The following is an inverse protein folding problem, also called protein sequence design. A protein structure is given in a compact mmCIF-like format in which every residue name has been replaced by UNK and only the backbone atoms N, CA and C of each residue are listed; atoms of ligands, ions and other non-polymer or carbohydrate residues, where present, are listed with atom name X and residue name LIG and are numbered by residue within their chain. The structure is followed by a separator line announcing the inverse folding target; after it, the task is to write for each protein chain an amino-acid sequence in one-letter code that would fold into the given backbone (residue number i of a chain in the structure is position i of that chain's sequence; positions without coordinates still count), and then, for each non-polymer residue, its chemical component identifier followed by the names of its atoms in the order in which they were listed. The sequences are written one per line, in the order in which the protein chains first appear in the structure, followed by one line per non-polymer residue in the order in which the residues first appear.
data_IF_470060850411
#
_entry.id   IF_470060850411
#
_cell.length_a   1.000
_cell.length_b   1.000
_cell.length_c   1.000
_cell.angle_alpha   90.00
_cell.angle_beta   90.00
_cell.angle_gamma   90.00
#
_symmetry.space_group_name_H-M   'P 1'
#
loop_
_entity.id
_entity.type
_entity.pdbx_description
1 polymer ?
#
# COMPACT_ATOMS: atom_id res chain seq x y z
N UNK A 1 -15.18 16.65 22.88
CA UNK A 1 -14.71 15.76 21.86
C UNK A 1 -13.90 14.27 22.38
N UNK A 2 -14.29 13.72 21.20
CA UNK A 2 -13.62 12.34 21.56
C UNK A 2 -12.00 12.41 21.56
N UNK A 3 -11.72 12.18 22.66
CA UNK A 3 -9.96 12.25 22.27
C UNK A 3 -9.73 11.16 21.52
N UNK A 4 -10.07 9.99 21.39
CA UNK A 4 -9.72 9.10 19.95
C UNK A 4 -9.49 10.00 18.36
N UNK A 5 -11.21 10.91 18.14
CA UNK A 5 -11.51 11.79 16.93
C UNK A 5 -10.43 12.97 17.06
N UNK A 6 -10.13 12.86 18.06
CA UNK A 6 -9.32 14.25 17.90
C UNK A 6 -8.06 14.11 17.56
N UNK A 7 -7.26 12.71 18.31
CA UNK A 7 -5.79 12.41 17.34
C UNK A 7 -5.84 12.10 16.52
N UNK A 8 -7.16 11.37 16.23
CA UNK A 8 -7.06 10.55 14.84
C UNK A 8 -7.18 11.96 13.62
N UNK A 9 -7.50 12.95 13.78
CA UNK A 9 -8.06 14.07 12.67
C UNK A 9 -6.47 14.87 13.05
N UNK A 10 -5.58 14.90 14.08
CA UNK A 10 -4.37 15.74 14.45
C UNK A 10 -3.71 14.83 13.26
N UNK A 11 -3.99 13.27 13.33
CA UNK A 11 -2.48 12.82 12.56
C UNK A 11 -2.89 12.88 10.76
N UNK A 12 -4.49 12.87 10.45
CA UNK A 12 -4.96 13.21 8.96
C UNK A 12 -3.96 14.49 8.57
N UNK A 13 -4.52 15.79 9.79
CA UNK A 13 -3.84 16.85 9.36
C UNK A 13 -2.71 17.10 9.27
N UNK A 14 -1.61 16.12 10.24
CA UNK A 14 -0.08 16.09 9.68
C UNK A 14 0.27 15.51 8.67
N UNK A 15 -0.59 14.28 8.08
CA UNK A 15 -0.12 13.69 7.01
C UNK A 15 -0.70 14.73 5.66
N UNK A 16 -1.91 15.35 5.34
CA UNK A 16 -2.28 16.58 4.79
C UNK A 16 -1.21 17.74 4.51
N UNK A 17 -0.83 18.33 5.80
CA UNK A 17 0.40 19.26 5.65
C UNK A 17 1.69 18.94 5.43
N UNK A 18 2.45 17.89 5.50
CA UNK A 18 3.34 17.53 5.33
C UNK A 18 3.36 16.62 3.74
N UNK A 19 2.07 16.46 2.73
CA UNK A 19 1.97 16.60 1.38
C UNK A 19 2.05 17.89 1.05
N UNK A 20 1.40 18.59 1.43
CA UNK A 20 1.29 19.93 0.75
C UNK A 20 3.15 20.66 1.09
N UNK A 21 2.94 20.43 2.39
CA UNK A 21 4.75 21.04 2.28
C UNK A 21 5.48 20.13 1.27
N UNK A 22 5.94 19.29 1.33
CA UNK A 22 6.31 18.79 -0.08
C UNK A 22 6.45 19.06 -1.29
N UNK A 23 4.82 19.11 -1.94
CA UNK A 23 4.63 19.21 -3.03
C UNK A 23 4.51 20.91 -3.18
N UNK A 24 3.30 21.58 -2.77
CA UNK A 24 2.98 22.84 -2.96
C UNK A 24 4.38 23.74 -2.63
N UNK A 25 5.06 23.49 -1.29
CA UNK A 25 6.11 24.42 -0.90
C UNK A 25 7.27 24.05 -1.73
N UNK A 26 7.47 22.42 -1.28
CA UNK A 26 9.12 22.33 -1.82
C UNK A 26 8.77 22.15 -3.43
N UNK A 27 8.09 21.71 -4.41
CA UNK A 27 8.06 21.01 -5.03
C UNK A 27 7.05 22.52 -6.53
N UNK A 28 6.65 23.28 -5.94
CA UNK A 28 5.69 24.54 -6.90
C UNK A 28 6.70 25.55 -6.32
N UNK A 29 6.68 26.09 -5.06
CA UNK A 29 7.16 27.50 -4.25
C UNK A 29 8.66 27.73 -4.68
N UNK A 30 9.50 26.50 -4.11
CA UNK A 30 10.62 26.05 -4.04
C UNK A 30 11.88 25.72 -5.48
N UNK A 31 11.08 25.47 -6.48
CA UNK A 31 11.32 24.83 -7.85
C UNK A 31 11.47 23.38 -7.51
N UNK A 32 11.68 22.53 -6.24
CA UNK A 32 12.36 21.15 -6.40
C UNK A 32 11.81 20.06 -7.60
N UNK A 33 12.50 19.86 -8.52
CA UNK A 33 12.10 19.17 -9.77
C UNK A 33 11.43 17.96 -9.11
N UNK A 34 11.90 17.12 -8.05
CA UNK A 34 12.00 15.49 -7.80
C UNK A 34 10.60 16.05 -6.52
N UNK A 35 9.93 16.71 -6.24
CA UNK A 35 9.31 17.16 -5.17
C UNK A 35 7.85 17.49 -6.11
N UNK A 36 8.10 17.61 -7.14
CA UNK A 36 6.71 17.93 -8.30
C UNK A 36 5.72 16.90 -8.10
N UNK A 37 5.01 17.00 -8.74
CA UNK A 37 3.67 16.28 -9.09
C UNK A 37 3.61 16.31 -10.26
N UNK A 38 3.51 15.01 -11.46
CA UNK A 38 3.14 15.48 -12.24
C UNK A 38 2.01 16.21 -12.75
N UNK A 39 1.44 15.34 -13.84
CA UNK A 39 0.06 15.90 -14.08
C UNK A 39 -0.88 15.93 -13.47
N UNK A 40 -2.08 17.02 -13.60
CA UNK A 40 -3.47 17.21 -12.43
C UNK A 40 -3.23 17.13 -10.95
N UNK A 41 -1.96 18.05 -10.88
CA UNK A 41 -2.04 18.22 -9.49
C UNK A 41 -3.49 18.39 -8.10
N UNK A 42 -4.25 19.15 -8.78
CA UNK A 42 -5.54 19.06 -8.33
C UNK A 42 -6.19 18.06 -7.23
N UNK A 43 -6.32 17.43 -8.49
CA UNK A 43 -7.19 16.13 -8.77
C UNK A 43 -6.71 15.21 -7.87
N UNK A 44 -4.96 15.10 -7.89
CA UNK A 44 -4.33 14.24 -7.05
C UNK A 44 -4.52 14.16 -5.32
N UNK A 45 -4.56 15.72 -5.26
CA UNK A 45 -4.95 16.18 -4.05
C UNK A 45 -6.32 15.73 -3.57
N UNK A 46 -7.23 15.81 -4.48
CA UNK A 46 -8.85 15.47 -4.03
C UNK A 46 -8.82 14.06 -3.80
N UNK A 47 -8.03 13.17 -4.82
CA UNK A 47 -8.02 11.49 -4.07
C UNK A 47 -7.21 11.41 -2.74
N UNK A 48 -5.98 12.52 -2.34
CA UNK A 48 -5.89 12.55 -0.67
C UNK A 48 -7.16 12.45 0.08
N UNK A 49 -7.84 13.79 -0.13
CA UNK A 49 -8.97 13.75 0.65
C UNK A 49 -9.80 13.02 0.73
N UNK A 50 -10.03 12.62 -0.28
CA UNK A 50 -10.96 10.62 -0.66
C UNK A 50 -10.19 9.75 0.83
N UNK A 51 -8.97 9.72 0.41
CA UNK A 51 -8.41 8.47 1.25
C UNK A 51 -8.46 8.93 2.28
N UNK A 52 -7.96 10.13 3.22
CA UNK A 52 -8.15 10.84 4.49
C UNK A 52 -9.74 10.44 5.14
N UNK A 53 -10.86 10.79 4.07
CA UNK A 53 -12.21 10.75 3.97
C UNK A 53 -13.00 8.70 4.27
N UNK A 54 -11.99 8.24 3.66
CA UNK A 54 -12.24 6.26 3.72
C UNK A 54 -11.91 6.38 5.10
N UNK A 55 -10.60 7.03 5.84
CA UNK A 55 -10.14 6.77 7.09
C UNK A 55 -11.01 7.20 8.24
N UNK A 56 -11.38 8.65 8.20
CA UNK A 56 -12.45 9.26 8.77
C UNK A 56 -13.66 7.88 9.18
N UNK A 57 -14.45 7.74 8.03
CA UNK A 57 -15.36 6.68 7.84
C UNK A 57 -15.37 5.70 8.49
N UNK A 58 -14.04 4.83 8.10
CA UNK A 58 -13.84 3.81 9.21
C UNK A 58 -13.33 3.78 10.89
N UNK A 59 -13.22 5.00 10.84
CA UNK A 59 -13.34 5.18 12.51
C UNK A 59 -14.46 5.37 12.55
N UNK A 60 -15.29 6.37 12.11
CA UNK A 60 -16.49 6.59 12.42
C UNK A 60 -17.65 4.99 12.62
N UNK A 61 -17.37 4.18 11.51
CA UNK A 61 -17.91 3.08 12.26
C UNK A 61 -17.82 2.12 13.19
N UNK A 62 -16.32 2.20 13.63
CA UNK A 62 -15.82 1.58 15.05
C UNK A 62 -15.08 2.11 15.95
N UNK A 63 -15.43 3.58 16.14
CA UNK A 63 -14.95 4.41 16.83
C UNK A 63 -15.17 4.00 18.51
N UNK A 64 -15.95 3.31 18.65
CA UNK A 64 -15.59 2.47 20.55
C UNK A 64 -14.41 1.53 20.50
N UNK A 65 -14.00 0.69 19.46
CA UNK A 65 -12.69 0.18 19.35
C UNK A 65 -11.40 1.11 20.47
N UNK A 66 -11.05 0.54 21.00
CA UNK A 66 -9.48 1.01 21.63
C UNK A 66 -8.66 1.15 20.13
N UNK A 67 -8.39 0.34 19.56
CA UNK A 67 -7.57 0.36 18.51
C UNK A 67 -7.02 1.84 17.57
N UNK A 68 -8.27 2.74 17.86
CA UNK A 68 -7.92 3.81 17.57
C UNK A 68 -7.21 5.02 18.33
N UNK A 69 -7.00 3.94 19.63
CA UNK A 69 -6.33 5.14 20.35
C UNK A 69 -4.64 5.59 20.65
N UNK A 70 -4.40 6.59 20.24
CA UNK A 70 -3.19 7.37 20.03
C UNK A 70 -2.32 7.80 21.10
N UNK A 71 -1.47 7.58 21.59
CA UNK A 71 -0.46 7.81 22.44
C UNK A 71 1.00 7.97 21.92
N UNK A 72 1.69 8.19 23.09
CA UNK A 72 3.10 8.14 22.56
C UNK A 72 3.97 7.39 22.29
N UNK A 73 3.96 6.29 22.41
CA UNK A 73 4.38 4.79 21.52
C UNK A 73 3.58 5.02 20.06
N UNK A 74 2.50 5.13 20.03
CA UNK A 74 1.75 4.73 18.24
C UNK A 74 2.57 6.13 17.58
N UNK A 75 2.80 7.29 18.35
CA UNK A 75 3.60 8.73 18.01
C UNK A 75 4.94 8.14 17.14
N UNK A 76 5.87 7.65 18.10
CA UNK A 76 7.25 6.83 18.11
C UNK A 76 6.80 6.01 17.17
N UNK A 77 6.00 5.02 16.77
CA UNK A 77 5.71 4.06 15.80
C UNK A 77 5.65 4.60 14.65
N UNK A 78 4.95 5.81 14.13
CA UNK A 78 4.23 6.15 13.67
C UNK A 78 5.40 6.97 12.51
N UNK A 79 6.29 7.74 13.49
CA UNK A 79 7.81 7.95 12.88
C UNK A 79 9.08 6.62 12.61
N UNK A 80 9.07 6.17 13.22
CA UNK A 80 9.93 4.87 12.82
C UNK A 80 9.46 3.95 11.88
N UNK A 81 8.19 3.92 11.31
CA UNK A 81 7.49 3.21 10.43
C UNK A 81 7.78 3.58 9.21
N UNK A 82 7.20 5.10 8.97
CA UNK A 82 7.35 6.27 8.26
C UNK A 82 8.90 6.09 8.06
N UNK A 83 9.75 6.35 8.44
CA UNK A 83 11.32 6.54 8.07
C UNK A 83 11.77 5.10 7.66
N UNK A 84 11.41 3.81 7.92
CA UNK A 84 12.10 2.43 8.04
C UNK A 84 11.67 2.74 6.12
N UNK A 85 9.64 2.78 6.12
CA UNK A 85 9.67 2.53 4.44
C UNK A 85 10.19 3.52 3.84
N UNK A 86 10.29 4.60 4.26
CA UNK A 86 10.88 6.10 2.87
C UNK A 86 12.30 5.51 2.63
N UNK A 87 13.32 5.03 3.59
CA UNK A 87 14.61 4.83 3.11
C UNK A 87 14.46 3.43 2.45
N UNK A 88 14.04 2.51 2.63
CA UNK A 88 14.00 0.98 2.16
C UNK A 88 12.88 1.14 1.00
N UNK A 89 12.00 1.94 0.68
CA UNK A 89 11.37 2.67 -0.47
C UNK A 89 12.69 3.15 -1.38
N UNK A 90 13.03 4.08 -0.90
CA UNK A 90 14.07 4.65 -1.95
C UNK A 90 15.36 3.76 -2.35
N UNK A 91 16.13 2.76 -1.17
CA UNK A 91 16.53 1.69 -1.76
C UNK A 91 16.15 0.85 -3.03
N UNK A 92 14.91 0.22 -2.26
CA UNK A 92 14.42 -0.85 -3.43
C UNK A 92 13.44 -0.13 -4.88
N UNK A 93 12.57 1.07 -4.86
CA UNK A 93 12.54 1.86 -5.68
C UNK A 93 13.12 2.14 -7.18
N UNK A 94 14.24 3.20 -5.84
CA UNK A 94 14.93 4.31 -7.01
C UNK A 94 16.05 2.93 -7.24
N UNK A 95 16.64 1.66 -7.45
CA UNK A 95 18.33 1.58 -7.36
C UNK A 95 18.03 -0.29 -8.40
N UNK A 96 16.68 -0.47 -8.75
CA UNK A 96 16.98 -2.51 -8.73
C UNK A 96 16.05 -2.76 -10.12
N UNK A 97 14.52 -3.02 -9.97
CA UNK A 97 13.97 -3.45 -11.00
C UNK A 97 12.29 -2.86 -11.14
N UNK A 98 11.92 -2.19 -11.81
CA UNK A 98 10.72 -2.20 -12.92
C UNK A 98 10.25 -3.14 -12.91
N UNK A 99 8.27 -3.73 -12.60
CA UNK A 99 7.60 -4.17 -13.06
C UNK A 99 7.00 -3.88 -14.82
N UNK A 100 6.87 -4.95 -15.81
CA UNK A 100 6.08 -4.75 -16.87
C UNK A 100 4.77 -3.93 -16.32
N UNK A 101 4.35 -2.74 -16.54
CA UNK A 101 3.73 -1.52 -16.25
C UNK A 101 3.35 -0.34 -17.09
N UNK A 102 2.52 0.14 -16.91
CA UNK A 102 2.14 1.41 -18.15
C UNK A 102 2.47 2.50 -17.41
N UNK A 103 3.22 2.94 -16.03
CA UNK A 103 3.67 3.48 -15.08
C UNK A 103 4.64 2.96 -14.16
N UNK A 104 5.78 3.99 -13.70
CA UNK A 104 6.86 3.68 -12.96
C UNK A 104 6.26 2.63 -11.62
N UNK A 105 6.16 1.79 -11.84
CA UNK A 105 6.22 0.54 -10.82
C UNK A 105 7.29 -0.23 -10.79
N UNK A 106 7.64 0.03 -9.50
CA UNK A 106 8.94 -0.59 -9.16
C UNK A 106 8.54 -2.23 -8.46
N UNK A 107 9.23 -3.03 -8.20
CA UNK A 107 9.53 -4.62 -6.93
C UNK A 107 9.56 -3.36 -5.64
N UNK A 108 8.62 -3.83 -4.71
CA UNK A 108 8.86 -3.15 -3.40
C UNK A 108 8.55 -3.86 -2.31
N UNK A 109 9.85 -4.74 -2.21
CA UNK A 109 9.62 -5.47 -0.54
C UNK A 109 9.16 -4.73 0.60
N UNK A 110 9.72 -3.34 0.39
CA UNK A 110 9.31 -2.26 1.32
C UNK A 110 7.74 -2.17 1.93
N UNK A 111 6.90 -2.90 1.31
CA UNK A 111 5.38 -2.54 1.18
C UNK A 111 5.05 -3.47 2.69
N UNK A 112 6.01 -4.62 3.21
CA UNK A 112 5.89 -5.54 4.27
C UNK A 112 5.70 -4.47 5.61
N UNK A 113 6.71 -3.20 5.25
CA UNK A 113 6.82 -2.45 6.43
C UNK A 113 5.33 -1.94 7.15
N UNK A 114 4.35 -1.12 6.27
CA UNK A 114 3.18 -0.24 6.54
C UNK A 114 2.02 -1.99 6.87
N UNK A 115 2.14 -2.80 5.87
CA UNK A 115 1.75 -3.80 6.67
C UNK A 115 1.72 -4.25 8.16
N UNK A 116 3.04 -4.59 8.44
CA UNK A 116 3.44 -5.50 9.84
C UNK A 116 3.28 -3.99 10.96
N UNK A 117 3.26 -2.66 10.56
CA UNK A 117 3.15 -1.55 11.42
C UNK A 117 1.35 -1.64 11.57
N UNK A 118 0.67 -1.60 10.36
CA UNK A 118 -0.45 -1.73 11.03
C UNK A 118 -1.05 -2.91 11.69
N UNK A 119 -0.68 -3.97 11.22
CA UNK A 119 -0.39 -5.11 11.94
C UNK A 119 -0.33 -5.13 13.54
N UNK A 120 0.64 -4.59 13.85
CA UNK A 120 1.45 -4.95 15.17
C UNK A 120 1.10 -3.67 16.42
N UNK A 121 0.75 -2.38 15.81
CA UNK A 121 0.73 -1.30 16.14
C UNK A 121 -0.78 -0.38 15.89
N UNK A 122 -1.33 -1.13 14.99
CA UNK A 122 -2.70 -0.51 15.09
C UNK A 122 -2.97 0.46 13.61
N UNK A 123 -3.78 0.76 13.01
CA UNK A 123 -4.46 1.31 11.89
C UNK A 123 -4.25 2.58 11.69
N UNK A 124 -4.17 3.29 12.70
CA UNK A 124 -3.41 4.78 12.30
C UNK A 124 -2.67 4.81 12.11
N UNK A 125 -1.35 3.78 12.82
CA UNK A 125 0.13 3.71 12.58
C UNK A 125 0.61 3.56 11.56
N UNK A 126 0.01 2.05 11.20
CA UNK A 126 0.26 1.36 9.52
C UNK A 126 -0.55 2.61 8.26
N UNK A 127 -1.47 3.81 8.80
CA UNK A 127 -1.95 4.28 7.81
C UNK A 127 -0.89 5.83 7.50
N UNK A 128 -0.55 6.02 8.60
CA UNK A 128 0.82 7.12 8.73
C UNK A 128 2.34 6.53 8.20
N UNK A 129 2.64 5.26 8.62
CA UNK A 129 3.67 4.49 8.02
C UNK A 129 3.62 4.60 6.55
N UNK A 130 2.16 3.89 6.04
CA UNK A 130 2.52 4.31 3.89
C UNK A 130 2.71 5.24 3.81
N UNK A 131 1.54 6.03 4.30
CA UNK A 131 1.10 7.46 3.77
C UNK A 131 2.64 8.26 3.37
N UNK A 132 3.09 8.84 4.64
CA UNK A 132 4.14 9.07 4.87
C UNK A 132 5.33 8.69 4.72
N UNK A 133 5.74 7.30 5.00
CA UNK A 133 6.81 6.71 4.71
C UNK A 133 6.80 6.62 2.48
N UNK A 134 6.28 5.95 1.99
CA UNK A 134 5.77 6.27 0.32
C UNK A 134 6.22 7.56 0.41
N UNK A 135 5.37 8.77 0.52
CA UNK A 135 5.92 10.02 0.21
C UNK A 135 7.19 10.45 0.10
N UNK A 136 8.30 10.54 1.43
CA UNK A 136 9.29 10.64 1.41
C UNK A 136 10.29 9.74 0.65
N UNK A 137 9.80 8.56 0.19
CA UNK A 137 10.46 7.52 -0.02
C UNK A 137 10.66 8.04 -2.04
N UNK A 138 9.52 8.35 -2.52
CA UNK A 138 9.21 9.24 -3.73
C UNK A 138 10.34 10.04 -3.40
N UNK A 139 10.20 11.10 -2.75
CA UNK A 139 10.78 12.85 -2.78
C UNK A 139 12.33 12.48 -2.73
N UNK A 140 12.95 11.10 -1.96
CA UNK A 140 14.23 10.89 -2.26
C UNK A 140 14.58 9.78 -3.40
N UNK A 141 14.02 9.08 -4.00
CA UNK A 141 14.52 8.63 -5.33
C UNK A 141 14.29 9.31 -6.68
N UNK A 142 13.21 11.16 -6.70
CA UNK A 142 13.36 11.61 -8.16
C UNK A 142 12.74 11.59 -8.90
N UNK A 143 11.42 10.55 -9.21
CA UNK A 143 10.75 10.14 -9.74
C UNK A 143 9.67 10.96 -9.99
N UNK A 144 9.44 11.98 -9.12
CA UNK A 144 8.39 13.31 -8.62
C UNK A 144 7.88 12.44 -7.93
N UNK A 145 6.70 13.01 -7.37
CA UNK A 145 5.43 12.62 -6.18
C UNK A 145 4.15 12.41 -6.63
N UNK A 146 3.30 11.18 -6.02
CA UNK A 146 1.99 10.70 -6.32
C UNK A 146 1.46 10.51 -5.08
N UNK A 147 0.93 11.79 -4.59
CA UNK A 147 0.39 11.71 -3.15
C UNK A 147 -1.03 10.98 -3.32
N UNK A 148 -1.63 10.71 -4.17
CA UNK A 148 -2.59 9.29 -4.39
C UNK A 148 -2.34 8.47 -4.05
N UNK A 149 -1.59 8.05 -4.60
CA UNK A 149 -0.52 6.16 -4.18
C UNK A 149 -0.07 6.51 -3.05
N UNK A 150 0.82 7.43 -2.51
CA UNK A 150 1.16 7.33 -1.25
C UNK A 150 0.27 7.08 0.01
N UNK A 151 -1.22 7.49 -0.41
CA UNK A 151 -2.41 7.62 0.77
C UNK A 151 -3.20 6.49 0.16
N UNK A 152 -2.49 5.45 -1.46
CA UNK A 152 -3.46 4.17 -1.18
C UNK A 152 -2.41 2.87 -0.66
N UNK A 153 -0.76 3.26 0.09
CA UNK A 153 -0.20 2.79 0.55
C UNK A 153 -0.72 3.05 2.61
N UNK A 154 -1.03 4.09 2.57
CA UNK A 154 -1.67 4.43 3.60
C UNK A 154 -2.72 3.53 4.35
N UNK A 155 -3.77 3.13 2.79
CA UNK A 155 -4.80 2.18 3.19
C UNK A 155 -4.17 1.32 3.37
N UNK A 156 -3.68 0.52 2.78
CA UNK A 156 -2.58 -0.72 2.51
C UNK A 156 -2.41 -1.25 4.37
N UNK A 157 -1.90 -0.27 5.10
CA UNK A 157 -1.17 -0.33 6.41
C UNK A 157 -2.82 -0.30 7.34
N UNK A 158 -3.42 0.84 7.03
CA UNK A 158 -4.93 1.14 7.68
C UNK A 158 -5.58 -0.47 7.78
N UNK A 159 -5.71 -0.97 6.40
CA UNK A 159 -6.80 -2.22 6.72
C UNK A 159 -5.84 -3.05 7.10
N UNK A 160 -4.81 -3.67 7.35
CA UNK A 160 -3.84 -4.20 7.73
C UNK A 160 -3.88 -4.61 9.20
N UNK A 161 -4.25 -3.02 10.11
CA UNK A 161 -4.50 -3.11 11.01
C UNK A 161 -5.48 -2.86 11.98
N UNK A 162 -6.93 -3.19 10.44
CA UNK A 162 -8.36 -3.58 10.83
C UNK A 162 -8.36 -5.24 11.66
N UNK A 163 -7.68 -5.91 11.59
CA UNK A 163 -7.37 -7.09 12.09
C UNK A 163 -7.65 -7.28 13.87
N UNK A 164 -7.48 -6.30 14.30
CA UNK A 164 -7.91 -5.59 15.70
C UNK A 164 -8.85 -5.31 16.05
N UNK A 165 -10.47 -5.27 15.27
CA UNK A 165 -11.10 -5.24 15.42
C UNK A 165 -11.73 -6.08 15.43
N UNK A 166 -11.64 -7.42 15.30
CA UNK A 166 -12.15 -8.65 15.16
C UNK A 166 -11.75 -9.75 16.19
N UNK A 167 -12.36 -9.95 17.76
CA UNK A 167 -11.82 -10.70 18.67
C UNK A 167 -11.91 -12.73 18.48
N UNK A 168 -12.47 -12.76 16.66
CA UNK A 168 -12.37 -13.92 16.73
C UNK A 168 -11.52 -14.05 15.03
N UNK A 169 -10.25 -14.05 14.96
CA UNK A 169 -9.39 -13.91 14.16
C UNK A 169 -9.49 -14.78 12.83
N UNK A 170 -10.12 -16.08 13.31
CA UNK A 170 -10.43 -17.20 12.21
C UNK A 170 -11.51 -16.66 11.43
N UNK A 171 -12.68 -16.78 12.03
CA UNK A 171 -13.77 -15.97 11.45
C UNK A 171 -13.31 -14.35 10.75
N UNK A 172 -12.84 -13.58 11.07
CA UNK A 172 -12.52 -12.59 10.23
C UNK A 172 -11.60 -13.09 9.13
N UNK A 173 -10.23 -13.76 8.54
CA UNK A 173 -9.58 -14.47 8.01
C UNK A 173 -10.86 -14.95 7.08
N UNK A 174 -11.37 -15.63 7.09
CA UNK A 174 -12.41 -16.35 6.15
C UNK A 174 -13.39 -15.34 5.29
N UNK A 175 -13.60 -14.26 6.29
CA UNK A 175 -14.51 -13.01 5.28
C UNK A 175 -13.37 -12.64 4.42
N UNK A 176 -12.46 -11.99 4.80
CA UNK A 176 -11.13 -11.63 4.28
C UNK A 176 -10.68 -11.90 3.18
N UNK A 177 -10.45 -13.62 3.42
CA UNK A 177 -9.69 -14.30 2.40
C UNK A 177 -11.27 -14.53 0.53
N UNK A 178 -12.27 -14.76 1.12
CA UNK A 178 -13.42 -14.60 0.59
C UNK A 178 -13.47 -13.06 -0.55
N UNK A 179 -13.51 -11.95 -0.02
CA UNK A 179 -13.34 -10.93 -0.69
C UNK A 179 -11.89 -11.36 -1.37
N UNK A 180 -10.56 -11.07 -0.92
CA UNK A 180 -9.40 -11.20 -1.47
C UNK A 180 -9.62 -12.00 -2.89
N UNK A 181 -10.34 -13.39 -3.10
CA UNK A 181 -10.17 -13.81 -3.90
C UNK A 181 -11.28 -13.20 -4.58
N UNK A 182 -12.49 -12.59 -4.41
CA UNK A 182 -12.82 -12.42 -5.48
C UNK A 182 -12.21 -11.09 -6.46
N UNK A 183 -11.95 -10.49 -5.75
CA UNK A 183 -10.75 -9.40 -6.16
C UNK A 183 -9.70 -9.68 -7.29
N UNK A 184 -8.81 -10.64 -6.35
CA UNK A 184 -8.27 -11.08 -7.57
C UNK A 184 -8.73 -11.62 -8.76
N UNK A 185 -9.82 -12.60 -8.70
CA UNK A 185 -9.84 -13.28 -10.07
C UNK A 185 -10.40 -12.09 -10.98
N UNK A 186 -11.46 -11.35 -10.35
CA UNK A 186 -11.71 -10.21 -10.99
C UNK A 186 -10.60 -9.22 -11.78
N UNK A 187 -9.36 -9.17 -11.31
CA UNK A 187 -8.55 -7.97 -11.63
C UNK A 187 -7.90 -9.50 -12.97
N UNK A 188 -7.60 -10.71 -12.53
CA UNK A 188 -7.11 -11.76 -13.32
C UNK A 188 -8.28 -11.62 -14.81
N UNK A 189 -9.59 -11.79 -14.57
CA UNK A 189 -10.47 -11.67 -15.75
C UNK A 189 -10.35 -10.85 -16.43
N UNK A 190 -9.85 -9.23 -15.83
CA UNK A 190 -9.94 -8.23 -16.60
C UNK A 190 -8.78 -8.50 -17.11
N UNK A 191 -7.60 -8.68 -16.77
CA UNK A 191 -6.35 -9.46 -17.59
C UNK A 191 -6.44 -10.02 -19.35
N UNK A 192 -7.03 -11.16 -18.62
CA UNK A 192 -7.20 -12.48 -19.68
C UNK A 192 -8.09 -11.68 -21.08
N UNK A 193 -9.03 -10.46 -20.77
CA UNK A 193 -9.59 -10.31 -21.66
C UNK A 193 -9.28 -8.69 -22.25
N UNK A 194 -8.45 -8.39 -21.71
CA UNK A 194 -7.65 -7.10 -22.33
C UNK A 194 -6.17 -7.64 -22.33
N UNK A 195 -6.06 -8.22 -23.15
CA UNK A 195 -4.52 -9.00 -23.18
C UNK A 195 -3.04 -7.73 -23.71
N UNK A 196 -4.28 -6.89 -24.83
CA UNK A 196 -3.41 -5.68 -25.66
C UNK A 196 -2.90 -4.49 -24.61
N UNK A 197 -2.65 -4.45 -23.52
CA UNK A 197 -2.67 -3.29 -22.93
C UNK A 197 -1.41 -3.43 -23.15
N UNK A 198 -0.61 -2.12 -23.44
CA UNK A 198 0.79 -1.82 -23.46
C UNK A 198 1.24 -1.60 -22.18
N UNK A 199 2.74 -2.29 -22.30
CA UNK A 199 4.09 -1.96 -21.44
C UNK A 199 4.60 -0.83 -21.58
N UNK A 200 4.25 0.32 -21.18
CA UNK A 200 4.96 1.47 -21.83
C UNK A 200 6.47 1.68 -20.98
N UNK A 201 6.98 0.45 -20.38
CA UNK A 201 8.36 0.59 -19.89
C UNK A 201 8.77 -0.57 -20.03
N UNK A 202 9.08 -1.06 -21.34
CA UNK A 202 9.56 -1.98 -21.80
C UNK A 202 10.21 -1.54 -23.17
N UNK A 203 12.14 -1.75 -23.02
CA UNK A 203 12.94 -1.14 -23.43
C UNK A 203 14.21 -2.01 -23.92
N UNK A 204 13.96 -2.46 -25.26
CA UNK A 204 14.89 -2.98 -25.75
C UNK A 204 15.90 -2.24 -27.09
N UNK A 205 16.70 -1.77 -27.21
CA UNK A 205 17.08 -0.83 -28.34
C UNK A 205 17.81 -1.93 -29.29
N UNK A 206 18.17 -2.81 -28.69
CA UNK A 206 19.15 -3.74 -30.03
C UNK A 206 18.00 -4.24 -30.65
N UNK A 207 16.59 -4.41 -30.41
CA UNK A 207 15.42 -5.35 -31.57
C UNK A 207 14.68 -3.91 -31.82
N UNK A 208 15.26 -2.33 -31.53
CA UNK A 208 14.57 -1.45 -31.95
C UNK A 208 12.84 -1.14 -31.33
N UNK A 209 12.68 -1.56 -30.11
CA UNK A 209 11.65 -1.96 -29.22
C UNK A 209 11.95 -0.98 -28.35
N UNK A 210 10.74 0.50 -28.35
CA UNK A 210 10.58 1.75 -27.04
C UNK A 210 9.31 1.59 -26.74
N UNK A 211 8.99 0.50 -25.55
CA UNK A 211 7.26 0.60 -25.33
C UNK A 211 6.82 -0.31 -26.01
N UNK A 212 5.41 -0.58 -25.66
CA UNK A 212 4.18 -0.98 -26.41
C UNK A 212 4.23 -2.30 -26.53
N UNK A 213 4.96 -2.96 -26.09
CA UNK A 213 4.87 -4.46 -25.49
C UNK A 213 3.94 -4.92 -24.82
N UNK A 214 3.04 -6.23 -25.05
CA UNK A 214 2.27 -7.00 -23.93
C UNK A 214 2.49 -7.02 -22.96
N UNK A 215 1.88 -6.44 -21.69
CA UNK A 215 2.41 -7.38 -20.46
C UNK A 215 2.39 -8.39 -20.29
N UNK A 216 3.39 -8.58 -19.85
CA UNK A 216 3.34 -10.05 -19.79
C UNK A 216 2.67 -11.02 -19.15
N UNK A 217 2.69 -12.68 -19.17
CA UNK A 217 2.02 -13.31 -18.38
C UNK A 217 1.70 -13.47 -16.80
N UNK A 218 3.34 -13.19 -16.63
CA UNK A 218 3.63 -13.06 -15.09
C UNK A 218 3.37 -12.12 -14.87
N UNK A 219 3.40 -11.00 -15.17
CA UNK A 219 2.88 -9.60 -14.33
C UNK A 219 1.53 -9.46 -14.25
N UNK A 220 0.50 -10.26 -15.18
CA UNK A 220 -0.77 -10.15 -15.40
C UNK A 220 -1.51 -10.90 -14.14
N UNK A 221 -0.59 -12.11 -13.99
CA UNK A 221 -1.47 -13.34 -13.23
C UNK A 221 -0.84 -13.22 -11.89
N UNK A 222 0.31 -12.19 -11.47
CA UNK A 222 1.36 -11.87 -10.25
C UNK A 222 0.43 -11.62 -9.22
N UNK A 223 -1.18 -11.56 -9.42
CA UNK A 223 -1.95 -11.20 -8.23
C UNK A 223 -2.89 -12.61 -7.66
N UNK A 224 -3.09 -13.54 -8.70
CA UNK A 224 -3.53 -14.94 -8.11
C UNK A 224 -2.52 -15.26 -7.91
N UNK A 225 -0.78 -15.49 -8.42
CA UNK A 225 -0.01 -15.92 -7.57
C UNK A 225 0.55 -15.64 -6.41
N UNK A 226 0.20 -14.59 -5.70
CA UNK A 226 0.47 -13.97 -4.74
C UNK A 226 -0.48 -14.23 -3.72
N UNK A 227 -1.84 -14.08 -4.20
CA UNK A 227 -3.02 -14.78 -3.53
C UNK A 227 -2.86 -16.17 -2.96
N UNK A 228 -2.13 -17.23 -3.67
CA UNK A 228 -1.80 -18.40 -3.89
C UNK A 228 -0.82 -18.97 -2.29
N UNK A 229 -0.23 -18.08 -2.91
CA UNK A 229 1.25 -18.39 -1.67
C UNK A 229 0.45 -17.19 -0.24
N UNK A 230 -0.19 -16.31 -0.16
CA UNK A 230 -0.89 -15.77 0.75
C UNK A 230 -1.56 -17.21 1.71
N UNK A 231 -2.54 -17.66 0.91
CA UNK A 231 -3.09 -18.81 1.11
C UNK A 231 -2.44 -20.03 1.39
N UNK A 232 -1.57 -20.17 0.90
CA UNK A 232 -0.30 -21.46 1.54
C UNK A 232 0.64 -20.84 2.98
N UNK A 233 0.53 -19.49 3.03
CA UNK A 233 1.38 -19.05 4.25
C UNK A 233 0.00 -19.37 5.84
N UNK A 234 -1.22 -18.97 4.84
CA UNK A 234 -2.48 -19.23 6.25
C UNK A 234 -2.38 -20.44 6.60
N UNK A 235 -2.55 -21.32 5.90
CA UNK A 235 -2.73 -22.86 6.27
C UNK A 235 -1.64 -23.54 6.52
N UNK A 236 -0.85 -22.92 5.96
CA UNK A 236 0.75 -23.48 6.94
C UNK A 236 1.51 -23.59 7.81
N UNK A 237 0.87 -22.18 8.12
CA UNK A 237 0.81 -21.21 9.67
C UNK A 237 -0.17 -21.54 10.37
N UNK A 238 -0.89 -22.18 10.04
CA UNK A 238 -2.77 -22.39 10.82
C UNK A 238 -2.45 -22.30 12.37
N UNK A 239 -1.16 -23.09 12.90
CA UNK A 239 -1.64 -23.10 14.54
C UNK A 239 -0.78 -21.92 14.95
N UNK A 240 0.08 -20.54 13.77
CA UNK A 240 0.10 -19.63 14.89
C UNK A 240 -0.80 -18.66 14.11
N UNK A 241 -1.98 -18.27 14.36
CA UNK A 241 -3.02 -17.57 13.99
C UNK A 241 -2.36 -15.41 14.06
N UNK A 242 -1.39 -15.34 14.78
CA UNK A 242 -0.73 -14.01 14.41
C UNK A 242 -0.33 -13.91 12.76
N UNK A 243 0.43 -14.92 12.22
CA UNK A 243 1.22 -15.13 11.39
C UNK A 243 0.21 -15.10 10.12
N UNK A 244 -1.02 -16.08 10.37
CA UNK A 244 -2.16 -16.25 9.78
C UNK A 244 -2.68 -14.53 9.12
N UNK A 245 -3.29 -14.44 10.34
CA UNK A 245 -4.16 -12.71 10.40
C UNK A 245 -3.37 -11.95 9.59
N UNK A 246 -1.96 -11.58 9.78
CA UNK A 246 -1.38 -10.58 9.65
C UNK A 246 -1.21 -10.51 8.05
N UNK A 247 -0.65 -11.80 7.75
CA UNK A 247 -0.75 -12.09 5.78
C UNK A 247 -1.75 -11.74 5.18
N UNK A 248 -3.11 -12.44 5.96
CA UNK A 248 -4.61 -12.66 5.61
C UNK A 248 -5.09 -11.01 5.32
N UNK A 249 -4.96 -10.34 6.13
CA UNK A 249 -5.56 -8.87 6.56
C UNK A 249 -4.11 -7.66 5.53
N UNK A 250 -2.98 -8.29 5.76
CA UNK A 250 -2.20 -7.56 4.51
C UNK A 250 -2.22 -7.66 3.32
N UNK A 251 -2.97 -9.12 2.34
CA UNK A 251 -3.56 -9.11 1.45
C UNK A 251 -4.40 -8.21 0.52
N UNK A 252 -5.97 -8.21 1.84
CA UNK A 252 -6.81 -7.28 1.82
C UNK A 252 -6.14 -5.94 1.69
N UNK A 253 -5.57 -5.40 2.44
CA UNK A 253 -4.86 -4.09 2.30
C UNK A 253 -4.09 -3.63 1.18
N UNK A 254 -3.69 -4.38 0.59
CA UNK A 254 -3.07 -4.35 -0.57
C UNK A 254 -4.25 -3.98 -1.72
N UNK A 255 -4.60 -4.95 -1.83
CA UNK A 255 -5.86 -5.48 -3.32
C UNK A 255 -6.89 -4.18 -3.23
N UNK A 256 -7.34 -3.78 -1.76
CA UNK A 256 -8.15 -2.29 -1.60
C UNK A 256 -7.18 -0.94 -1.84
N UNK A 257 -5.85 -0.61 -1.17
CA UNK A 257 -5.22 0.52 -0.92
C UNK A 257 -4.62 0.65 -2.23
N UNK A 258 -3.69 -0.31 -3.25
CA UNK A 258 -3.37 -0.50 -4.56
C UNK A 258 -4.63 -0.35 -5.36
N UNK A 259 -5.70 -1.02 -5.09
CA UNK A 259 -6.76 -0.84 -6.00
C UNK A 259 -7.07 0.92 -6.29
N UNK A 260 -7.34 1.56 -4.85
CA UNK A 260 -7.58 2.75 -4.95
C UNK A 260 -7.10 3.93 -5.16
N UNK A 261 -5.57 3.44 -5.64
CA UNK A 261 -4.52 4.29 -6.28
C UNK A 261 -4.76 4.22 -7.47
N UNK A 262 -4.36 3.12 -8.41
CA UNK A 262 -4.92 2.75 -9.61
C UNK A 262 -5.89 3.20 -10.50
N UNK A 263 -6.93 3.26 -9.40
CA UNK A 263 -8.40 3.82 -9.62
C UNK A 263 -8.82 5.36 -10.20
N UNK A 264 -7.60 5.95 -9.01
CA UNK A 264 -7.52 7.40 -8.90
C UNK A 264 -7.57 7.57 -10.36
N UNK A 265 -6.13 7.29 -11.30
CA UNK A 265 -5.50 8.12 -11.81
C UNK A 265 -6.36 7.52 -14.00
N UNK A 266 -7.36 6.63 -13.50
CA UNK A 266 -8.93 6.66 -14.65
C UNK A 266 -8.69 7.80 -14.51
N UNK A 267 -8.96 9.13 -13.73
CA UNK A 267 -9.32 10.50 -13.82
C UNK A 267 -7.92 11.66 -13.32
N UNK A 268 -7.15 11.11 -13.03
CA UNK A 268 -5.87 11.58 -12.97
C UNK A 268 -5.16 11.36 -13.99
N UNK A 269 -4.90 10.63 -14.65
CA UNK A 269 -4.00 10.03 -15.98
C UNK A 269 -5.15 9.94 -17.26
N UNK A 270 -6.37 9.96 -16.94
CA UNK A 270 -6.87 9.96 -18.26
C UNK A 270 -7.01 8.63 -18.72
N UNK A 271 -6.71 7.47 -17.93
CA UNK A 271 -6.08 6.22 -18.19
C UNK A 271 -7.78 5.39 -18.37
N UNK A 272 -7.36 4.63 -19.48
CA UNK A 272 -9.31 3.41 -19.73
C UNK A 272 -9.16 2.27 -18.75
N UNK A 273 -10.51 2.16 -18.20
CA UNK A 273 -10.31 1.17 -16.94
C UNK A 273 -9.58 -0.17 -17.17
N UNK A 274 -9.49 -0.51 -18.05
CA UNK A 274 -8.20 -2.11 -18.00
C UNK A 274 -7.07 -1.11 -17.89
N UNK A 275 -6.80 -0.45 -18.26
CA UNK A 275 -5.24 0.27 -18.73
C UNK A 275 -4.75 0.43 -16.77
N UNK A 276 -5.63 0.79 -16.20
CA UNK A 276 -5.68 0.88 -14.70
C UNK A 276 -5.57 -0.41 -13.99
N UNK A 277 -6.43 -1.15 -14.52
CA UNK A 277 -6.61 -2.38 -14.06
C UNK A 277 -5.13 -3.27 -14.21
N UNK A 278 -4.93 -3.28 -15.33
CA UNK A 278 -4.03 -4.24 -16.47
C UNK A 278 -2.62 -3.55 -16.32
N UNK A 279 -2.34 -2.60 -15.99
CA UNK A 279 -1.56 -1.75 -16.15
C UNK A 279 -0.49 -1.24 -15.22
N UNK A 280 -1.44 -0.83 -14.21
CA UNK A 280 -0.93 -0.62 -12.55
C UNK A 280 -1.40 -1.17 -11.50
N UNK A 281 -2.52 -1.75 -11.35
CA UNK A 281 -3.02 -2.40 -10.24
C UNK A 281 -2.68 -4.22 -10.10
N UNK A 282 -2.56 -4.46 -11.28
CA UNK A 282 -1.81 -5.81 -11.29
C UNK A 282 -0.46 -5.55 -11.06
N UNK A 283 0.56 -5.10 -11.88
CA UNK A 283 1.92 -4.58 -11.50
C UNK A 283 2.62 -4.35 -10.52
N UNK A 284 1.26 -3.52 -9.81
CA UNK A 284 1.65 -3.19 -7.99
C UNK A 284 1.11 -4.10 -7.10
N UNK A 285 0.03 -4.45 -7.32
CA UNK A 285 -0.49 -5.20 -5.71
C UNK A 285 0.06 -6.89 -6.17
N UNK A 286 0.25 -7.21 -7.53
CA UNK A 286 1.10 -8.58 -7.26
C UNK A 286 2.15 -8.74 -6.59
N UNK A 287 2.79 -7.94 -7.47
CA UNK A 287 4.29 -8.38 -6.18
C UNK A 287 3.93 -7.99 -4.81
N UNK A 288 3.20 -6.87 -4.83
CA UNK A 288 3.32 -6.48 -2.88
C UNK A 288 3.16 -8.12 -2.46
N UNK A 289 2.30 -8.84 -3.00
CA UNK A 289 1.37 -10.54 -2.51
C UNK A 289 2.32 -11.14 -1.93
N UNK A 290 3.07 -11.19 -3.26
CA UNK A 290 4.56 -12.05 -2.39
C UNK A 290 5.20 -11.88 -2.07
N UNK A 291 6.01 -10.27 -1.81
CA UNK A 291 6.20 -10.12 -0.33
C UNK A 291 5.51 -10.23 0.68
N UNK A 292 4.31 -9.78 0.62
CA UNK A 292 3.80 -10.27 2.14
C UNK A 292 3.53 -11.11 2.56
N UNK A 293 3.81 -12.29 1.39
CA UNK A 293 3.77 -13.63 2.07
C UNK A 293 4.90 -14.43 2.42
N UNK A 294 6.11 -13.56 2.07
CA UNK A 294 7.48 -13.75 2.42
C UNK A 294 7.77 -13.23 3.60
N UNK A 295 7.75 -11.92 4.10
CA UNK A 295 8.07 -10.45 4.75
C UNK A 295 7.51 -10.32 5.85
N UNK A 296 6.28 -10.16 6.02
CA UNK A 296 5.34 -9.69 7.00
C UNK A 296 4.96 -11.55 8.19
N UNK A 297 5.24 -12.52 7.41
CA UNK A 297 5.53 -13.73 8.58
C UNK A 297 6.60 -13.26 9.20
N UNK A 298 7.92 -12.86 8.54
CA UNK A 298 9.07 -13.07 9.48
C UNK A 298 9.37 -11.64 9.94
N UNK A 299 8.73 -10.75 9.58
CA UNK A 299 8.55 -9.08 10.60
C UNK A 299 7.65 -9.81 12.09
N UNK A 300 6.19 -10.23 11.81
CA UNK A 300 5.62 -10.23 12.95
C UNK A 300 6.14 -11.51 13.91
N UNK A 301 6.77 -12.71 13.78
CA UNK A 301 7.21 -13.69 14.49
C UNK A 301 9.16 -13.56 15.24
N UNK A 302 9.50 -12.37 14.00
CA UNK A 302 10.80 -11.71 14.91
C UNK A 302 9.89 -10.79 16.02
N UNK A 303 8.78 -9.94 15.74
CA UNK A 303 8.45 -9.13 16.58
C UNK A 303 7.90 -9.99 17.89
N UNK A 304 7.26 -10.82 17.51
CA UNK A 304 6.38 -11.77 18.76
C UNK A 304 7.65 -12.37 19.81
N UNK A 305 9.17 -12.62 19.29
CA UNK A 305 9.95 -12.91 20.22
C UNK A 305 10.43 -11.95 20.90
N UNK A 306 10.61 -10.74 20.33
CA UNK A 306 11.01 -9.69 20.88
C UNK A 306 9.72 -9.28 21.91
N UNK A 307 8.74 -9.28 22.20
CA UNK A 307 7.72 -8.95 22.82
C UNK A 307 8.21 -10.33 24.14
N UNK A 308 8.32 -11.25 24.01
CA UNK A 308 8.27 -12.76 25.08
C UNK A 308 9.94 -11.95 25.91
N UNK A 309 10.52 -11.93 25.29
CA UNK A 309 11.89 -11.09 25.69
C UNK A 309 11.80 -10.28 26.15
N UNK A 310 11.12 -9.29 26.05
CA UNK A 310 10.86 -7.80 26.79
C UNK A 310 10.30 -7.99 27.98
N UNK A 311 9.18 -9.10 28.32
CA UNK A 311 8.41 -9.57 29.19
C UNK A 311 6.92 -9.26 28.91
N UNK A 312 6.67 -8.70 27.73
CA UNK A 312 5.14 -8.42 27.18
C UNK A 312 4.43 -9.97 26.19
#
# INVERSE_FOLDING_TARGET
MDRRLTYLTIALVVILAIFLLLVYVGGSILGIERLQTGENPLLRFVFVIIGLLVAIVIYWLTRENKIWEIGTRQVVYMAIGAALYAIFSYLFNGTVFVVPSVSQVALRPAIAIPMFFGYAFGPVVGFFTGAVGNMFGDALTGFGLSPQWSIGNGLVGLIAGMVALFPDKKKSMNTVLIISVVLAVLATVIFLINRNVPNMLYFAPDEGIFGDQQISLFAGLSAIIGLILVVAVRYLFASNEDVAAAVTWSMLGNLLGIGFAAISDIWINGFPFAVAIVGEFLPAAGPNLIFAAILVPILVAAYTSVQRQAGR
#
